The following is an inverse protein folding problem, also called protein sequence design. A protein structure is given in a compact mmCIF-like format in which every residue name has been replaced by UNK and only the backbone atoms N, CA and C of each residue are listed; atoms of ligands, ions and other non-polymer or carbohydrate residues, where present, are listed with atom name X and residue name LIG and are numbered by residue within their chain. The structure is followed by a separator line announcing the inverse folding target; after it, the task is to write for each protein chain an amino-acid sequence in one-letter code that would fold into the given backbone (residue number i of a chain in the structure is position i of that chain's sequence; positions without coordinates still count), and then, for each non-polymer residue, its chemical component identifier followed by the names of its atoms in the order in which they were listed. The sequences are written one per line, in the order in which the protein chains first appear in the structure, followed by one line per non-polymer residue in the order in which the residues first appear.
data_IF_148774855691
#
_entry.id   IF_148774855691
#
_cell.length_a   1.000
_cell.length_b   1.000
_cell.length_c   1.000
_cell.angle_alpha   90.00
_cell.angle_beta   90.00
_cell.angle_gamma   90.00
#
_symmetry.space_group_name_H-M   'P 1'
#
loop_
_entity.id
_entity.type
_entity.pdbx_description
1 polymer ?
#
# COMPACT_ATOMS: atom_id res chain seq x y z
N UNK A 1 -39.52 22.47 11.99
CA UNK A 1 -38.54 23.22 12.39
C UNK A 1 -38.20 22.24 13.61
N UNK A 2 -36.92 21.22 13.00
CA UNK A 2 -36.10 20.18 13.75
C UNK A 2 -34.77 20.92 13.55
N UNK A 3 -33.62 20.79 14.43
CA UNK A 3 -32.87 21.00 14.66
C UNK A 3 -32.20 19.56 14.47
N UNK A 4 -31.33 19.90 13.00
CA UNK A 4 -30.35 18.67 13.19
C UNK A 4 -28.88 19.45 13.85
N UNK A 5 -28.94 18.46 14.88
CA UNK A 5 -28.11 18.53 16.18
C UNK A 5 -27.02 17.73 15.49
N UNK A 6 -25.18 18.54 15.42
CA UNK A 6 -24.42 18.29 15.00
C UNK A 6 -23.91 17.02 15.96
N UNK A 7 -24.14 15.65 15.38
CA UNK A 7 -23.28 14.42 15.21
C UNK A 7 -22.46 14.86 14.95
N UNK A 8 -21.53 14.53 15.99
CA UNK A 8 -19.66 15.29 15.88
C UNK A 8 -19.38 14.38 14.53
N UNK A 9 -18.73 15.52 14.02
CA UNK A 9 -17.76 14.65 12.73
C UNK A 9 -16.53 13.89 13.89
N UNK A 10 -16.96 12.35 13.05
CA UNK A 10 -15.53 11.38 13.18
C UNK A 10 -14.43 11.66 12.33
N UNK A 11 -13.85 12.09 13.33
CA UNK A 11 -12.42 12.33 12.36
C UNK A 11 -12.23 11.05 11.43
N UNK A 12 -12.04 11.21 10.17
CA UNK A 12 -11.73 10.82 8.73
C UNK A 12 -10.75 9.37 9.01
N UNK A 13 -9.89 8.99 10.29
CA UNK A 13 -9.41 8.41 10.86
C UNK A 13 -9.95 7.02 10.77
N UNK A 14 -10.61 6.76 10.41
CA UNK A 14 -11.14 5.23 10.34
C UNK A 14 -10.05 4.83 9.52
N UNK A 15 -8.57 4.25 10.02
CA UNK A 15 -7.96 3.22 9.35
C UNK A 15 -8.61 1.73 9.82
N UNK A 16 -8.82 0.59 9.16
CA UNK A 16 -9.01 -0.44 9.04
C UNK A 16 -7.85 -0.72 9.90
N UNK A 17 -7.96 -1.49 11.10
CA UNK A 17 -6.84 -2.75 11.79
C UNK A 17 -6.27 -3.30 11.05
N UNK A 18 -5.10 -2.97 10.79
CA UNK A 18 -4.18 -4.04 10.38
C UNK A 18 -3.97 -4.97 11.32
N UNK A 19 -4.23 -6.41 11.51
CA UNK A 19 -3.74 -7.19 11.75
C UNK A 19 -3.15 -8.06 11.17
N UNK A 20 -2.12 -8.47 12.04
CA UNK A 20 -1.05 -9.74 10.73
C UNK A 20 -1.17 -11.31 11.63
N UNK A 21 -1.29 -11.85 10.79
CA UNK A 21 -1.18 -13.25 10.60
C UNK A 21 -0.34 -14.51 9.87
N UNK A 22 -0.52 -15.31 10.09
CA UNK A 22 0.58 -16.22 9.55
C UNK A 22 0.14 -17.90 9.86
N UNK A 23 0.38 -18.32 8.66
CA UNK A 23 0.19 -20.07 8.96
C UNK A 23 1.39 -21.07 8.18
N UNK A 24 1.26 -22.28 8.67
CA UNK A 24 2.34 -22.79 7.89
C UNK A 24 1.85 -23.12 6.25
N UNK A 25 2.94 -23.31 5.48
CA UNK A 25 2.09 -23.73 4.51
C UNK A 25 1.96 -24.73 3.82
N UNK A 26 2.29 -25.62 4.84
CA UNK A 26 1.62 -27.31 4.45
C UNK A 26 -0.06 -26.89 4.83
N UNK A 27 -0.20 -26.10 6.42
CA UNK A 27 -1.72 -26.00 6.29
C UNK A 27 -2.62 -25.37 5.58
N UNK A 28 -2.01 -24.56 4.91
CA UNK A 28 -2.72 -24.00 3.66
C UNK A 28 -2.68 -24.59 2.68
N UNK A 29 -1.72 -25.45 2.05
CA UNK A 29 -2.14 -26.44 1.28
C UNK A 29 -2.80 -27.53 1.36
N UNK A 30 -3.54 -27.91 2.93
CA UNK A 30 -4.06 -29.08 3.38
C UNK A 30 -5.55 -28.11 3.42
N UNK A 31 -6.33 -26.80 3.24
CA UNK A 31 -6.71 -26.15 3.71
C UNK A 31 -7.33 -26.11 4.92
N UNK A 32 -6.31 -26.03 5.83
CA UNK A 32 -6.22 -26.26 7.48
C UNK A 32 -6.08 -24.79 7.41
N UNK A 33 -7.11 -23.47 7.31
CA UNK A 33 -7.59 -22.78 7.61
C UNK A 33 -7.39 -22.06 8.80
N UNK A 34 -7.85 -22.51 10.04
CA UNK A 34 -7.74 -22.45 11.17
C UNK A 34 -6.71 -22.78 11.93
N UNK A 35 -5.70 -23.24 11.44
CA UNK A 35 -4.82 -23.55 12.08
C UNK A 35 -3.63 -22.09 11.57
N UNK A 36 -4.18 -20.73 11.37
CA UNK A 36 -3.59 -19.77 11.40
C UNK A 36 -3.47 -18.80 12.63
N UNK A 37 -2.43 -18.33 12.93
CA UNK A 37 -1.71 -17.83 14.11
C UNK A 37 -1.65 -16.28 14.35
N UNK A 38 -2.20 -15.54 14.90
CA UNK A 38 -2.35 -13.73 14.69
C UNK A 38 -0.97 -13.46 15.76
N UNK A 39 -0.39 -12.65 15.59
CA UNK A 39 0.59 -11.89 16.22
C UNK A 39 -0.25 -10.81 17.34
N UNK A 40 0.10 -10.83 18.87
CA UNK A 40 -0.55 -10.80 19.96
C UNK A 40 0.35 -9.81 20.51
N UNK A 41 1.56 -10.50 20.57
CA UNK A 41 3.19 -9.59 21.25
C UNK A 41 4.05 -9.88 20.63
N UNK A 42 5.60 -9.03 21.01
CA UNK A 42 6.50 -9.31 20.15
C UNK A 42 7.24 -10.64 20.51
N UNK A 43 7.48 -11.50 19.58
CA UNK A 43 7.70 -13.09 19.82
C UNK A 43 6.65 -14.13 20.17
N UNK A 44 5.18 -13.21 20.32
CA UNK A 44 4.26 -14.34 20.51
C UNK A 44 3.28 -14.44 19.40
N UNK A 45 3.10 -15.45 18.90
CA UNK A 45 1.32 -15.89 18.10
C UNK A 45 0.18 -17.33 18.97
N UNK A 46 -0.49 -16.60 18.24
CA UNK A 46 -1.41 -17.52 19.25
C UNK A 46 -2.80 -17.29 17.83
N UNK A 47 -3.43 -19.19 17.89
CA UNK A 47 -4.49 -19.13 17.09
C UNK A 47 -5.96 -18.58 17.24
N UNK A 48 -5.84 -17.23 18.03
CA UNK A 48 -7.06 -16.16 18.22
C UNK A 48 -7.43 -15.25 17.46
N UNK A 49 -8.55 -16.02 16.57
CA UNK A 49 -9.42 -14.88 16.10
C UNK A 49 -9.60 -13.92 16.59
N UNK A 50 -9.88 -12.26 16.83
CA UNK A 50 -10.17 -11.23 17.79
C UNK A 50 -12.06 -11.74 17.16
N UNK A 51 -12.20 -12.51 18.12
CA UNK A 51 -13.81 -12.77 18.42
C UNK A 51 -14.37 -11.99 19.21
N UNK A 52 -15.34 -10.84 19.67
CA UNK A 52 -15.68 -10.60 20.49
C UNK A 52 -15.24 -9.98 21.63
N UNK A 53 -14.24 -9.04 21.73
CA UNK A 53 -13.61 -8.21 22.85
C UNK A 53 -12.56 -8.83 24.10
N UNK A 54 -12.30 -10.05 23.24
CA UNK A 54 -11.70 -10.92 24.93
C UNK A 54 -9.91 -11.20 24.84
N UNK A 55 -9.56 -10.95 23.58
CA UNK A 55 -8.22 -11.26 23.00
C UNK A 55 -7.86 -10.53 21.96
N UNK A 56 -6.54 -9.59 22.24
CA UNK A 56 -6.44 -8.62 20.93
C UNK A 56 -5.15 -8.95 20.60
N UNK A 57 -5.44 -8.91 19.26
CA UNK A 57 -4.24 -9.16 18.65
C UNK A 57 -3.50 -7.99 18.49
N UNK A 58 -2.31 -7.89 17.96
CA UNK A 58 -1.43 -6.47 18.36
C UNK A 58 -1.37 -5.79 17.05
N UNK A 59 -2.04 -4.30 17.04
CA UNK A 59 -2.39 -3.71 15.81
C UNK A 59 -0.74 -3.37 15.14
N UNK A 60 0.01 -4.02 13.61
CA UNK A 60 0.14 -3.45 12.81
C UNK A 60 0.19 -2.19 12.62
N UNK A 61 0.31 -1.35 12.81
CA UNK A 61 1.13 0.21 12.74
C UNK A 61 1.68 0.76 11.75
N UNK A 62 0.57 -0.33 10.49
CA UNK A 62 0.76 0.15 9.17
C UNK A 62 -0.22 0.76 8.18
N UNK A 63 -0.79 1.46 7.36
CA UNK A 63 -1.95 1.70 6.50
C UNK A 63 -2.84 0.15 6.06
N UNK A 64 -3.59 -0.12 6.18
CA UNK A 64 -4.16 -1.49 5.36
C UNK A 64 -5.59 -0.68 4.71
N UNK A 65 -5.58 -0.15 3.09
CA UNK A 65 -6.26 0.00 2.58
C UNK A 65 -5.89 -0.88 1.23
N UNK A 66 -6.64 -2.42 0.83
CA UNK A 66 -5.86 -3.19 -0.17
C UNK A 66 -4.52 -3.07 -0.10
N UNK A 67 -4.01 -3.10 0.05
CA UNK A 67 -2.35 -2.77 0.33
C UNK A 67 -1.69 -4.30 0.53
N UNK A 68 -0.33 -4.22 -0.34
CA UNK A 68 0.67 -5.91 -0.20
C UNK A 68 1.78 -5.56 0.49
N UNK A 69 1.82 -6.23 1.37
CA UNK A 69 3.43 -6.19 2.14
C UNK A 69 4.32 -6.85 1.35
N UNK A 70 5.43 -6.58 1.22
CA UNK A 70 6.43 -7.26 0.29
C UNK A 70 7.54 -7.20 0.55
N UNK A 71 8.46 -8.05 1.22
CA UNK A 71 10.39 -8.44 1.31
C UNK A 71 10.79 -8.17 0.02
N UNK A 72 12.06 -6.55 0.19
CA UNK A 72 13.09 -6.89 -1.01
C UNK A 72 13.72 -7.27 -0.03
N UNK A 73 14.94 -8.27 -0.79
CA UNK A 73 16.22 -8.76 -0.36
C UNK A 73 17.33 -7.82 -0.63
N UNK A 74 17.24 -7.08 -1.79
CA UNK A 74 17.70 -6.11 -2.01
C UNK A 74 18.16 -4.82 -1.45
N UNK A 75 16.90 -4.66 -0.92
CA UNK A 75 17.07 -3.21 0.69
C UNK A 75 16.99 -3.96 1.61
N UNK A 76 16.92 -5.26 1.97
CA UNK A 76 16.91 -5.55 3.29
C UNK A 76 15.45 -5.32 4.45
N UNK A 77 14.30 -5.23 3.87
CA UNK A 77 13.20 -4.99 4.21
C UNK A 77 11.77 -4.92 4.07
N UNK A 78 11.17 -5.26 4.87
CA UNK A 78 9.48 -5.29 4.57
C UNK A 78 9.30 -3.57 4.25
N UNK A 79 7.93 -3.59 2.89
CA UNK A 79 7.66 -2.42 2.17
C UNK A 79 6.21 -2.35 2.33
N UNK A 80 5.33 -1.68 1.94
CA UNK A 80 3.96 -1.30 1.67
C UNK A 80 4.06 0.15 0.94
N UNK A 81 3.17 -0.10 0.03
CA UNK A 81 2.50 1.46 -0.52
C UNK A 81 0.99 1.24 -0.54
N UNK A 82 0.75 2.43 -0.02
CA UNK A 82 -0.76 3.16 0.30
C UNK A 82 -0.97 3.91 -0.20
N UNK A 83 -2.24 4.82 -0.51
CA UNK A 83 -2.91 6.22 -1.09
C UNK A 83 -2.96 6.83 0.13
N UNK A 84 -2.56 7.46 -0.06
CA UNK A 84 -2.38 9.01 1.27
C UNK A 84 -2.86 10.38 0.97
N UNK A 85 -4.72 10.74 0.79
CA UNK A 85 -4.99 11.84 0.31
C UNK A 85 -4.80 11.86 -1.36
N UNK A 86 -3.73 12.89 -1.46
CA UNK A 86 -3.08 13.07 -2.75
C UNK A 86 -1.91 12.22 -3.02
N UNK A 87 -1.44 11.68 -2.13
CA UNK A 87 -0.12 11.32 -2.48
C UNK A 87 0.06 9.35 -2.48
N UNK A 88 1.40 9.11 -3.03
CA UNK A 88 1.46 7.25 -2.29
C UNK A 88 2.42 7.62 -1.56
N UNK A 89 2.69 6.79 -0.32
CA UNK A 89 3.14 6.51 0.79
C UNK A 89 4.20 5.16 0.67
N UNK A 90 5.17 5.39 0.50
CA UNK A 90 5.85 3.84 1.14
C UNK A 90 6.00 3.74 2.80
N UNK A 91 5.81 2.92 3.31
CA UNK A 91 5.88 2.25 4.41
C UNK A 91 6.82 1.44 4.18
N UNK A 92 8.04 0.96 5.80
CA UNK A 92 9.14 -0.07 5.38
C UNK A 92 9.33 -0.17 6.75
N UNK A 93 10.00 -1.54 7.04
CA UNK A 93 10.29 -2.28 8.07
C UNK A 93 11.17 -3.11 7.98
N UNK A 94 12.48 -3.23 9.20
CA UNK A 94 13.46 -4.12 9.07
C UNK A 94 12.67 -5.50 9.37
N UNK A 95 11.85 -5.35 10.08
CA UNK A 95 11.25 -6.83 10.43
C UNK A 95 9.56 -6.57 10.22
N UNK A 96 8.68 -7.17 9.83
CA UNK A 96 7.43 -7.15 9.65
C UNK A 96 6.41 -6.38 10.78
N UNK A 97 6.84 -7.31 12.35
CA UNK A 97 6.62 -6.93 13.35
C UNK A 97 7.04 -5.41 13.97
N UNK A 98 7.83 -5.38 13.25
CA UNK A 98 8.98 -4.11 13.84
C UNK A 98 8.29 -2.80 13.51
N UNK A 99 8.85 -1.70 13.70
CA UNK A 99 8.47 -0.05 14.01
C UNK A 99 8.40 0.15 12.74
N UNK A 100 7.40 0.63 11.63
CA UNK A 100 7.27 1.08 10.35
C UNK A 100 7.46 2.64 10.31
N UNK A 101 8.37 3.05 9.30
CA UNK A 101 8.81 4.45 8.76
C UNK A 101 7.86 4.58 7.53
N UNK A 102 7.57 5.67 7.70
CA UNK A 102 6.86 6.70 6.15
C UNK A 102 7.74 7.19 5.68
N UNK A 103 7.54 7.33 4.16
CA UNK A 103 8.15 8.28 3.29
C UNK A 103 6.98 8.64 1.87
N UNK A 104 7.32 9.64 1.80
CA UNK A 104 6.56 10.27 0.41
C UNK A 104 7.03 9.68 -0.92
N UNK A 105 6.68 8.54 -1.81
CA UNK A 105 7.45 8.71 -3.30
C UNK A 105 7.16 9.16 -4.07
N UNK A 106 5.48 9.02 -4.03
CA UNK A 106 4.63 9.51 -5.48
C UNK A 106 3.90 11.05 -4.81
N UNK A 107 3.02 11.40 -6.10
CA UNK A 107 2.09 12.50 -5.89
C UNK A 107 1.22 12.17 -6.94
N UNK A 108 -0.26 12.15 -6.46
CA UNK A 108 -1.13 11.87 -7.81
C UNK A 108 -1.01 12.95 -8.81
N UNK A 109 -1.39 12.63 -9.92
CA UNK A 109 -1.76 13.13 -11.20
C UNK A 109 -2.97 14.62 -10.78
N UNK A 110 -2.73 15.80 -11.47
CA UNK A 110 -4.01 17.00 -10.51
C UNK A 110 -5.34 16.80 -11.20
N UNK A 111 -5.62 15.60 -12.66
CA UNK A 111 -7.04 14.84 -12.37
C UNK A 111 -7.36 13.99 -11.58
N UNK A 112 -6.38 13.54 -11.05
CA UNK A 112 -6.92 12.41 -9.57
C UNK A 112 -6.91 12.79 -8.01
N UNK A 113 -6.29 14.36 -7.32
CA UNK A 113 -6.01 15.01 -6.79
C UNK A 113 -7.14 15.64 -6.15
N UNK A 114 -8.51 15.47 -6.36
CA UNK A 114 -9.56 16.03 -5.71
C UNK A 114 -10.44 14.79 -4.95
N UNK A 115 -9.76 14.25 -3.99
CA UNK A 115 -9.96 12.86 -3.22
C UNK A 115 -11.17 13.55 -2.08
N UNK A 116 -12.30 13.12 -1.56
CA UNK A 116 -12.65 12.76 -0.45
C UNK A 116 -12.61 14.03 0.40
N UNK A 117 -13.13 14.84 0.16
CA UNK A 117 -14.51 15.42 1.03
C UNK A 117 -15.68 17.02 0.42
N UNK A 118 -15.07 17.39 -0.91
CA UNK A 118 -16.10 18.15 -1.56
C UNK A 118 -16.41 18.22 -3.32
N UNK A 119 -17.01 17.30 -3.51
CA UNK A 119 -17.24 16.88 -4.86
C UNK A 119 -16.23 16.84 -5.48
N UNK A 120 -15.44 15.53 -4.90
CA UNK A 120 -14.34 15.27 -5.63
C UNK A 120 -14.48 13.94 -6.76
N UNK A 121 -14.63 13.64 -8.02
CA UNK A 121 -15.18 13.27 -8.89
C UNK A 121 -14.07 11.84 -9.06
N UNK A 122 -12.95 11.62 -8.44
CA UNK A 122 -12.28 10.33 -7.68
C UNK A 122 -11.80 9.86 -6.83
N UNK A 123 -11.78 8.54 -6.38
CA UNK A 123 -11.45 7.65 -5.43
C UNK A 123 -10.33 7.13 -5.58
N UNK A 124 -8.85 7.44 -5.15
CA UNK A 124 -7.81 6.70 -5.78
C UNK A 124 -7.43 5.71 -4.48
N UNK A 125 -6.69 4.56 -4.85
CA UNK A 125 -6.71 3.22 -3.59
C UNK A 125 -6.09 1.94 -4.41
N UNK A 126 -5.91 0.81 -3.92
CA UNK A 126 -5.02 0.17 -4.29
C UNK A 126 -3.76 -0.14 -4.61
N UNK A 127 -3.23 0.81 -3.68
CA UNK A 127 -1.58 0.89 -4.18
C UNK A 127 -0.72 -0.34 -3.73
N UNK A 128 -0.26 -1.41 -5.00
CA UNK A 128 0.12 -2.46 -4.53
C UNK A 128 1.95 -2.42 -5.58
N UNK A 129 2.29 -3.33 -4.64
CA UNK A 129 4.11 -3.49 -4.83
C UNK A 129 3.94 -4.47 -6.55
N UNK A 130 4.94 -4.63 -7.29
CA UNK A 130 5.24 -5.22 -8.43
C UNK A 130 6.28 -5.97 -8.63
N UNK A 131 6.96 -6.62 -7.84
CA UNK A 131 8.40 -6.87 -7.37
C UNK A 131 8.66 -7.90 -8.67
N UNK A 132 7.92 -8.34 -9.45
CA UNK A 132 7.67 -9.58 -10.66
C UNK A 132 8.09 -8.41 -11.82
N UNK A 133 7.78 -7.43 -11.82
CA UNK A 133 7.71 -6.24 -13.11
C UNK A 133 9.21 -5.49 -12.93
N UNK A 134 10.35 -5.86 -11.52
CA UNK A 134 11.61 -4.99 -11.07
C UNK A 134 11.99 -5.59 -12.66
N UNK A 135 12.90 -4.72 -12.98
CA UNK A 135 14.38 -4.96 -13.90
C UNK A 135 15.13 -5.64 -13.22
N UNK A 136 16.09 -7.05 -13.99
CA UNK A 136 16.72 -7.83 -12.73
C UNK A 136 18.28 -6.57 -13.25
N UNK A 137 19.18 -6.62 -12.25
CA UNK A 137 20.01 -6.07 -12.71
C UNK A 137 21.63 -6.77 -13.63
N UNK A 138 20.87 -7.80 -14.35
CA UNK A 138 21.69 -8.12 -15.27
C UNK A 138 20.88 -7.85 -16.98
N UNK A 139 19.72 -7.23 -16.90
CA UNK A 139 18.88 -6.74 -17.93
C UNK A 139 19.06 -6.01 -18.79
N UNK A 140 19.74 -4.51 -18.05
CA UNK A 140 19.45 -2.96 -18.64
C UNK A 140 20.91 -2.07 -18.78
N UNK A 141 21.64 -2.15 -19.62
CA UNK A 141 23.13 -1.75 -18.93
C UNK A 141 22.74 -0.33 -19.11
N UNK A 142 21.57 0.74 -19.94
CA UNK A 142 20.97 1.83 -19.94
C UNK A 142 20.55 2.27 -18.55
N UNK A 143 20.57 1.70 -17.58
CA UNK A 143 20.11 2.06 -15.97
C UNK A 143 21.21 1.58 -15.33
N UNK A 144 22.63 0.61 -15.26
CA UNK A 144 23.33 0.32 -14.60
C UNK A 144 24.82 1.21 -14.79
N UNK A 145 24.34 2.22 -15.85
CA UNK A 145 25.56 2.74 -16.06
C UNK A 145 25.69 3.81 -14.50
N UNK A 146 24.57 3.97 -13.96
CA UNK A 146 24.77 5.07 -12.96
C UNK A 146 23.83 4.22 -11.53
N UNK A 147 22.91 2.87 -12.13
CA UNK A 147 22.34 2.70 -10.42
C UNK A 147 23.03 1.48 -9.84
N UNK A 148 24.31 0.73 -10.81
CA UNK A 148 25.25 -0.26 -9.74
C UNK A 148 26.64 0.55 -9.24
N UNK A 149 26.37 1.50 -9.87
CA UNK A 149 28.03 2.58 -8.86
C UNK A 149 26.97 3.53 -7.74
N UNK A 150 25.62 3.71 -7.84
CA UNK A 150 25.04 4.35 -6.85
C UNK A 150 24.48 3.17 -6.12
N UNK A 151 24.39 1.99 -6.49
CA UNK A 151 23.61 1.08 -5.44
C UNK A 151 22.17 1.50 -5.00
N UNK A 152 22.24 1.57 -6.12
CA UNK A 152 20.20 1.51 -6.58
C UNK A 152 19.42 0.21 -6.45
N UNK A 153 18.13 0.20 -6.05
CA UNK A 153 17.25 -0.52 -6.14
C UNK A 153 15.69 -0.37 -6.68
N UNK A 154 15.47 -1.08 -7.75
CA UNK A 154 14.37 -0.65 -8.51
C UNK A 154 13.08 -0.97 -7.70
N UNK A 155 11.88 0.11 -7.65
CA UNK A 155 10.73 -0.43 -6.88
C UNK A 155 9.50 -0.51 -8.63
N UNK A 156 8.73 -1.20 -8.42
CA UNK A 156 7.46 -0.79 -9.13
C UNK A 156 6.25 -1.24 -8.10
N UNK A 157 5.12 -0.41 -8.52
CA UNK A 157 3.65 -0.01 -7.85
C UNK A 157 2.73 0.11 -9.11
N UNK A 158 1.46 -0.20 -8.49
CA UNK A 158 0.34 0.22 -9.09
C UNK A 158 0.00 0.63 -7.99
N UNK A 159 -1.63 2.01 -8.98
CA UNK A 159 -2.79 2.34 -8.11
C UNK A 159 -4.13 2.45 -8.72
N UNK A 160 -5.18 2.24 -8.43
CA UNK A 160 -6.32 2.78 -9.24
C UNK A 160 -6.97 4.04 -8.94
N UNK A 161 -7.53 4.68 -9.95
CA UNK A 161 -8.68 5.86 -9.39
C UNK A 161 -10.08 5.02 -9.76
N UNK A 162 -10.73 5.37 -9.20
CA UNK A 162 -12.56 4.91 -9.54
C UNK A 162 -13.02 6.26 -9.67
N UNK A 163 -14.18 6.52 -10.33
CA UNK A 163 -15.08 7.24 -10.44
C UNK A 163 -16.07 7.60 -8.90
N UNK A 164 -16.04 8.29 -8.03
CA UNK A 164 -16.85 8.54 -6.41
C UNK A 164 -17.86 9.48 -6.77
N UNK A 165 -19.29 9.33 -5.98
CA UNK A 165 -19.94 10.77 -5.88
C UNK A 165 -21.14 10.53 -6.66
N UNK A 166 -21.71 11.58 -6.47
CA UNK A 166 -23.38 11.68 -7.87
C UNK A 166 -22.40 12.46 -9.02
N UNK A 167 -20.70 12.42 -9.45
CA UNK A 167 -20.42 13.02 -11.30
C UNK A 167 -19.77 11.46 -11.65
N UNK A 168 -20.00 10.74 -10.38
CA UNK A 168 -19.80 9.18 -11.13
C UNK A 168 -19.99 8.92 -12.80
N UNK A 169 -21.44 9.03 -12.82
CA UNK A 169 -22.21 8.91 -14.39
C UNK A 169 -21.43 10.20 -15.63
N UNK A 170 -20.92 11.32 -14.75
CA UNK A 170 -20.44 11.72 -15.76
C UNK A 170 -19.28 11.53 -15.98
N UNK A 171 -18.14 11.05 -15.27
CA UNK A 171 -16.63 10.28 -15.30
C UNK A 171 -16.82 8.92 -15.34
N UNK A 172 -17.90 8.67 -15.67
CA UNK A 172 -17.85 7.12 -16.54
C UNK A 172 -16.90 6.90 -17.73
N UNK A 173 -16.24 5.53 -18.03
CA UNK A 173 -15.08 5.74 -19.20
C UNK A 173 -15.67 5.65 -20.56
N UNK A 174 -16.86 5.98 -20.40
CA UNK A 174 -17.71 5.55 -22.51
C UNK A 174 -17.43 6.86 -22.81
N UNK A 175 -17.81 7.93 -22.23
CA UNK A 175 -17.72 9.40 -22.77
C UNK A 175 -16.71 10.08 -23.53
N UNK A 176 -16.37 10.50 -24.52
CA UNK A 176 -15.55 11.03 -25.96
C UNK A 176 -14.48 11.81 -24.68
N UNK A 177 -13.25 11.34 -24.94
CA UNK A 177 -12.20 11.60 -24.22
C UNK A 177 -11.88 11.07 -23.12
N UNK A 178 -13.00 10.39 -22.16
CA UNK A 178 -12.61 9.18 -21.10
C UNK A 178 -11.41 8.08 -21.10
N UNK A 179 -11.17 7.88 -22.43
CA UNK A 179 -9.98 6.88 -22.84
C UNK A 179 -8.24 7.41 -22.82
N UNK A 180 -8.36 8.36 -22.47
CA UNK A 180 -7.33 9.81 -22.39
C UNK A 180 -6.82 9.06 -21.35
N UNK A 181 -4.93 8.69 -21.54
CA UNK A 181 -4.34 8.27 -20.50
C UNK A 181 -4.28 9.31 -19.46
N UNK A 182 -4.05 11.03 -19.54
CA UNK A 182 -4.10 11.99 -18.80
C UNK A 182 -5.34 11.91 -17.51
N UNK A 183 -6.11 11.12 -17.89
CA UNK A 183 -7.41 11.24 -16.95
C UNK A 183 -8.63 9.75 -16.81
N UNK A 184 -7.87 8.52 -17.58
CA UNK A 184 -8.77 7.69 -17.07
C UNK A 184 -8.56 6.94 -16.11
N UNK A 185 -10.03 6.70 -15.22
CA UNK A 185 -10.03 5.79 -14.41
C UNK A 185 -9.95 4.44 -14.51
N UNK A 186 -10.31 3.51 -13.73
CA UNK A 186 -10.89 1.89 -13.07
C UNK A 186 -9.35 1.86 -14.70
N UNK A 187 -8.51 2.14 -14.52
CA UNK A 187 -7.34 1.52 -15.03
C UNK A 187 -5.77 1.60 -14.09
N UNK A 188 -4.88 0.59 -14.30
CA UNK A 188 -4.15 0.29 -13.03
C UNK A 188 -2.92 1.31 -14.06
N UNK A 189 -2.17 2.08 -12.91
CA UNK A 189 -1.52 3.65 -13.28
C UNK A 189 -0.12 2.95 -12.80
N UNK A 190 0.89 2.16 -13.51
CA UNK A 190 2.49 1.75 -13.07
C UNK A 190 3.59 3.20 -12.93
N UNK A 191 3.89 2.62 -12.19
CA UNK A 191 5.13 3.79 -11.60
C UNK A 191 6.62 3.07 -10.99
N UNK A 192 7.86 3.45 -11.38
CA UNK A 192 8.52 2.88 -11.53
C UNK A 192 9.33 3.94 -10.60
N UNK A 193 10.06 3.58 -9.05
CA UNK A 193 11.36 4.11 -8.51
C UNK A 193 12.22 3.80 -8.42
N UNK A 194 13.33 4.61 -8.59
CA UNK A 194 14.63 4.27 -7.51
C UNK A 194 14.85 4.55 -6.25
N UNK A 195 15.40 3.60 -5.35
CA UNK A 195 15.82 3.81 -4.02
C UNK A 195 17.30 3.30 -3.60
N UNK A 196 17.74 4.12 -2.71
CA UNK A 196 19.04 3.91 -2.30
C UNK A 196 19.14 2.88 -1.33
N UNK A 197 19.90 1.79 -1.66
CA UNK A 197 20.47 1.14 -1.09
C UNK A 197 21.98 1.24 -0.20
N UNK A 198 21.10 1.30 0.90
CA UNK A 198 22.47 1.67 2.20
C UNK A 198 23.36 0.88 2.05
N UNK A 199 24.55 0.32 1.62
CA UNK A 199 25.00 -0.68 2.41
C UNK A 199 26.36 -0.33 3.61
N UNK A 200 26.21 -1.76 4.47
CA UNK A 200 26.45 -1.35 5.66
C UNK A 200 28.24 -1.19 5.43
N UNK A 201 28.55 -0.03 6.09
CA UNK A 201 29.70 0.29 6.28
C UNK A 201 30.57 -0.61 6.74
N UNK A 202 31.05 -1.41 5.58
CA UNK A 202 32.33 -2.17 6.14
C UNK A 202 33.22 -1.53 6.77
N UNK A 203 33.32 -1.58 7.82
CA UNK A 203 34.65 -0.93 8.81
C UNK A 203 35.77 -2.14 8.58
N UNK A 204 36.92 -1.66 7.79
CA UNK A 204 38.03 -2.35 7.44
C UNK A 204 39.16 -2.46 9.25
#
# INVERSE_FOLDING_TARGET
PHSFGSRGRKDPEHWSRTLLARASLSDLLRHHWSAAEYWVEPGRWAPVWPVHGRQRAQRLDVPTWETTCTWSSELGLWYVFNVEGHIIAMWTAQQVVGPWSRSEVYRLPPAFRKTTSDNGAWLCYAAKAHPEMQRKAWEDRAFHGAADEAGLAELVFSWVCNAWGGDAERALLFQPGGLDLSVRGYWPRFVRVAAAVRRPLTIH
#
